data_IF_376918341861
#
_entry.id   IF_376918341861
#
_cell.length_a   1.000
_cell.length_b   1.000
_cell.length_c   1.000
_cell.angle_alpha   90.00
_cell.angle_beta   90.00
_cell.angle_gamma   90.00
#
_symmetry.space_group_name_H-M   'P 1'
#
loop_
_entity.id
_entity.type
_entity.pdbx_description
1 polymer ?
#
# COMPACT_ATOMS: atom_id res chain seq x y z
N UNK A 1 -1.74 34.46 -12.32
CA UNK A 1 -1.20 34.00 -13.34
C UNK A 1 0.10 34.63 -13.03
N UNK A 2 1.02 33.77 -12.87
CA UNK A 2 2.93 33.81 -12.33
C UNK A 2 3.56 33.73 -13.12
N UNK A 3 3.10 32.90 -14.08
CA UNK A 3 4.61 32.73 -15.27
C UNK A 3 3.95 33.09 -16.99
N UNK A 4 4.50 33.95 -17.71
CA UNK A 4 4.33 33.97 -19.07
C UNK A 4 4.42 32.26 -19.76
N UNK A 5 4.24 31.97 -21.27
CA UNK A 5 3.97 30.87 -22.08
C UNK A 5 5.30 30.20 -21.73
N UNK A 6 5.34 29.03 -20.91
CA UNK A 6 6.48 28.33 -20.86
C UNK A 6 5.69 26.94 -21.83
N UNK A 7 6.69 26.48 -22.61
CA UNK A 7 6.76 25.50 -23.47
C UNK A 7 7.44 24.31 -22.48
N UNK A 8 6.58 23.19 -22.55
CA UNK A 8 7.11 22.25 -21.75
C UNK A 8 7.03 21.03 -22.62
N UNK A 9 8.58 20.23 -22.53
CA UNK A 9 8.55 19.05 -23.58
C UNK A 9 7.50 18.18 -23.22
N UNK A 10 7.72 17.65 -21.79
CA UNK A 10 6.38 16.73 -21.40
C UNK A 10 6.21 17.27 -19.73
N UNK A 11 4.97 16.64 -19.61
CA UNK A 11 4.20 16.96 -18.15
C UNK A 11 3.84 15.70 -17.65
N UNK A 12 3.97 15.53 -15.97
CA UNK A 12 3.28 14.27 -15.55
C UNK A 12 2.99 15.01 -14.38
N UNK A 13 1.70 14.17 -13.84
CA UNK A 13 0.96 13.73 -13.00
C UNK A 13 1.04 13.12 -11.76
N UNK A 14 0.89 12.99 -10.59
CA UNK A 14 0.34 12.07 -9.66
C UNK A 14 -1.23 12.18 -9.15
N UNK A 15 -1.60 11.12 -8.44
CA UNK A 15 -2.94 11.18 -8.81
C UNK A 15 -3.28 10.41 -7.09
N UNK A 16 -3.93 11.14 -6.11
CA UNK A 16 -4.56 10.60 -5.07
C UNK A 16 -5.98 9.96 -5.07
N UNK A 17 -6.24 9.91 -6.48
CA UNK A 17 -7.59 8.90 -6.60
C UNK A 17 -8.56 9.64 -5.55
N UNK A 18 -9.30 9.99 -5.61
CA UNK A 18 -10.38 11.01 -4.47
C UNK A 18 -10.52 9.87 -3.47
N UNK A 19 -10.02 10.07 -2.47
CA UNK A 19 -9.91 8.98 -1.93
C UNK A 19 -9.19 7.88 -0.89
N UNK A 20 -7.99 7.53 -2.32
CA UNK A 20 -7.18 6.51 -2.13
C UNK A 20 -7.28 5.11 -2.83
N UNK A 21 -6.42 4.49 -2.51
CA UNK A 21 -6.85 2.83 -2.79
C UNK A 21 -7.23 2.10 -2.12
N UNK A 22 -8.10 1.86 -1.88
CA UNK A 22 -9.00 0.69 -1.18
C UNK A 22 -8.09 -0.84 -1.30
N UNK A 23 -7.26 -0.60 -0.10
CA UNK A 23 -7.01 -2.29 0.11
C UNK A 23 -7.25 -3.22 1.30
N UNK A 24 -7.30 -4.29 1.03
CA UNK A 24 -7.11 -5.03 2.13
C UNK A 24 -6.13 -5.90 1.80
N UNK A 25 -5.06 -6.42 2.84
CA UNK A 25 -4.19 -7.24 2.75
C UNK A 25 -4.14 -8.87 3.69
N UNK A 26 -4.04 -10.00 3.39
CA UNK A 26 -4.30 -11.08 3.61
C UNK A 26 -2.54 -12.08 4.03
N UNK A 27 -2.63 -12.53 4.90
CA UNK A 27 -1.38 -12.90 5.45
C UNK A 27 -1.23 -14.20 6.40
N UNK A 28 -0.13 -14.87 6.72
CA UNK A 28 -0.49 -16.23 7.33
C UNK A 28 0.17 -15.71 8.76
N UNK A 29 0.94 -14.91 8.82
CA UNK A 29 1.07 -14.81 10.46
C UNK A 29 1.56 -12.80 10.37
N UNK A 30 0.67 -12.57 11.60
CA UNK A 30 0.74 -11.31 11.92
C UNK A 30 1.78 -10.54 11.82
N UNK A 31 2.55 -10.94 12.63
CA UNK A 31 4.16 -10.14 13.04
C UNK A 31 5.27 -10.21 11.71
N UNK A 32 4.92 -11.20 10.45
CA UNK A 32 5.57 -11.54 9.74
C UNK A 32 4.97 -11.07 8.02
N UNK A 33 4.28 -12.50 7.26
CA UNK A 33 3.70 -12.20 6.12
C UNK A 33 2.34 -11.18 6.08
N UNK A 34 1.69 -11.20 6.99
CA UNK A 34 0.70 -10.08 6.92
C UNK A 34 1.41 -9.02 7.23
N UNK A 35 2.47 -8.62 8.12
CA UNK A 35 3.05 -7.36 7.86
C UNK A 35 3.80 -6.93 6.55
N UNK A 36 4.43 -7.64 6.43
CA UNK A 36 4.92 -7.80 5.21
C UNK A 36 4.10 -7.52 3.42
N UNK A 37 3.10 -8.15 3.81
CA UNK A 37 1.81 -7.24 3.18
C UNK A 37 1.36 -6.22 3.01
N UNK A 38 0.70 -5.86 4.55
CA UNK A 38 0.87 -4.33 4.57
C UNK A 38 1.68 -3.43 4.34
N UNK A 39 3.30 -3.44 4.69
CA UNK A 39 4.14 -2.78 3.80
C UNK A 39 3.84 -2.41 2.25
N UNK A 40 4.14 -3.59 1.97
CA UNK A 40 3.88 -3.69 0.08
C UNK A 40 3.01 -3.28 -0.52
N UNK A 41 1.67 -2.93 0.43
CA UNK A 41 0.32 -2.02 0.87
C UNK A 41 0.70 -0.68 0.07
N UNK A 42 1.54 -0.32 1.71
CA UNK A 42 1.16 1.22 1.72
C UNK A 42 2.42 2.00 1.26
N UNK A 43 3.71 1.30 0.88
CA UNK A 43 4.57 1.26 -0.40
C UNK A 43 3.82 1.76 -1.38
N UNK A 44 3.20 1.11 -2.02
CA UNK A 44 2.62 1.42 -2.92
C UNK A 44 1.34 2.46 -3.64
N UNK A 45 1.35 3.13 -2.10
CA UNK A 45 0.62 4.36 -2.16
C UNK A 45 -1.11 4.30 -1.99
N UNK A 46 -1.33 2.60 -1.26
CA UNK A 46 -2.78 2.47 -0.81
C UNK A 46 -2.79 2.81 0.59
N UNK A 47 -4.17 2.73 1.00
CA UNK A 47 -4.95 2.82 2.24
C UNK A 47 -5.41 1.43 2.57
N UNK A 48 -4.37 0.95 3.26
CA UNK A 48 -4.77 -0.38 3.72
C UNK A 48 -6.13 -0.30 5.06
N UNK A 49 -7.33 -0.92 4.44
CA UNK A 49 -8.23 -0.68 5.58
C UNK A 49 -8.17 -2.01 6.84
N UNK A 50 -7.61 -2.99 6.56
CA UNK A 50 -7.76 -4.11 7.20
C UNK A 50 -6.27 -4.96 6.77
N UNK A 51 -5.53 -5.97 7.30
CA UNK A 51 -4.60 -6.91 7.50
C UNK A 51 -5.59 -8.41 8.29
N UNK A 52 -5.65 -8.92 7.58
CA UNK A 52 -5.95 -10.30 8.05
C UNK A 52 -4.98 -10.95 8.06
N UNK A 53 -4.51 -12.53 8.93
CA UNK A 53 -3.82 -13.15 9.49
C UNK A 53 -4.86 -14.79 9.37
N UNK A 54 -4.10 -15.58 9.11
CA UNK A 54 -4.75 -16.99 9.14
C UNK A 54 -5.60 -17.10 8.26
N UNK A 55 -5.88 -18.28 8.22
CA UNK A 55 -7.43 -18.73 7.38
C UNK A 55 -9.15 -17.45 7.97
N UNK A 56 -9.26 -16.96 6.61
CA UNK A 56 -10.08 -15.88 6.58
C UNK A 56 -12.04 -17.05 7.24
N UNK A 57 -12.39 -15.84 8.11
CA UNK A 57 -13.73 -16.73 8.50
C UNK A 57 -14.86 -16.44 7.51
N UNK A 58 -16.18 -16.90 7.84
CA UNK A 58 -17.04 -16.13 7.50
C UNK A 58 -17.75 -14.94 7.41
N UNK A 59 -16.95 -14.41 9.09
CA UNK A 59 -16.91 -13.04 9.53
C UNK A 59 -16.40 -11.77 8.55
N UNK A 60 -14.88 -12.82 8.41
CA UNK A 60 -14.21 -11.54 7.69
C UNK A 60 -14.65 -11.71 6.40
N UNK A 61 -15.09 -12.54 5.29
CA UNK A 61 -16.05 -12.54 4.10
C UNK A 61 -16.39 -11.71 4.27
N UNK A 62 -17.64 -11.10 5.02
CA UNK A 62 -18.82 -10.34 5.12
C UNK A 62 -18.40 -9.31 5.39
N UNK A 63 -16.98 -9.01 6.20
CA UNK A 63 -16.50 -7.47 6.15
C UNK A 63 -16.06 -7.12 4.93
N UNK A 64 -15.23 -8.26 4.61
CA UNK A 64 -14.54 -7.89 2.71
C UNK A 64 -16.12 -7.34 1.69
N UNK A 65 -16.85 -7.87 1.93
CA UNK A 65 -17.91 -8.04 0.86
C UNK A 65 -18.56 -6.30 1.16
N UNK A 66 -18.25 -5.82 2.59
CA UNK A 66 -19.69 -4.78 2.65
C UNK A 66 -18.62 -3.58 2.41
N UNK A 67 -17.01 -3.70 2.51
CA UNK A 67 -16.36 -2.92 2.39
C UNK A 67 -15.71 -2.46 0.99
N UNK A 68 -15.86 -3.56 -0.20
CA UNK A 68 -15.45 -3.42 -1.45
C UNK A 68 -14.38 -2.81 -1.90
N UNK A 69 -13.39 -3.09 -1.43
CA UNK A 69 -11.90 -2.93 -1.59
C UNK A 69 -11.61 -2.76 -3.26
N UNK A 70 -10.87 -2.10 -3.74
CA UNK A 70 -10.30 -2.24 -4.81
C UNK A 70 -9.18 -3.30 -5.48
N UNK A 71 -8.69 -3.72 -4.61
CA UNK A 71 -7.62 -4.73 -4.83
C UNK A 71 -7.72 -5.61 -3.47
N UNK A 72 -7.39 -6.77 -3.46
CA UNK A 72 -6.73 -7.57 -2.31
C UNK A 72 -5.37 -8.23 -2.83
N UNK A 73 -4.32 -7.73 -1.28
CA UNK A 73 -3.32 -8.54 -2.21
C UNK A 73 -3.50 -9.81 -0.86
N UNK A 74 -3.16 -10.92 -1.82
CA UNK A 74 -3.25 -12.26 -1.17
C UNK A 74 -1.49 -12.50 -0.81
N UNK A 75 -1.57 -12.63 0.10
CA UNK A 75 -0.28 -13.57 0.81
C UNK A 75 -0.12 -14.58 1.57
N UNK A 76 0.93 -15.43 1.87
CA UNK A 76 1.13 -16.72 2.94
C UNK A 76 2.22 -17.90 2.67
N UNK A 77 3.16 -17.44 3.76
CA UNK A 77 4.11 -19.27 3.87
C UNK A 77 5.28 -18.31 2.97
N UNK A 78 6.30 -18.87 3.71
CA UNK A 78 7.77 -18.83 2.57
C UNK A 78 7.96 -19.81 1.65
N UNK A 79 8.49 -19.57 0.87
CA UNK A 79 8.64 -20.47 -0.87
C UNK A 79 9.10 -21.89 -0.41
N UNK A 80 8.17 -22.31 -0.47
CA UNK A 80 8.53 -23.95 -0.53
C UNK A 80 7.69 -24.42 1.27
N UNK A 81 7.10 -23.47 1.96
CA UNK A 81 6.47 -23.71 3.36
C UNK A 81 5.20 -23.93 2.60
N UNK A 82 4.76 -23.27 4.17
CA UNK A 82 3.08 -23.16 4.45
C UNK A 82 2.13 -22.77 3.04
N UNK A 83 1.52 -23.83 2.28
CA UNK A 83 0.91 -23.15 1.54
C UNK A 83 -0.61 -23.82 1.73
N UNK A 84 -0.87 -24.58 2.77
CA UNK A 84 -2.27 -24.57 3.44
C UNK A 84 -3.72 -23.55 3.27
N UNK A 85 -2.71 -22.05 3.95
CA UNK A 85 -3.24 -21.02 4.14
C UNK A 85 -3.65 -20.38 3.29
N UNK A 86 -2.84 -19.80 2.51
CA UNK A 86 -3.00 -19.52 1.27
C UNK A 86 -4.00 -19.89 0.41
N UNK A 87 -3.80 -21.23 0.04
CA UNK A 87 -4.79 -22.01 -0.51
C UNK A 87 -6.31 -22.09 0.05
N UNK A 88 -6.34 -21.96 1.36
CA UNK A 88 -7.34 -21.84 1.93
C UNK A 88 -8.36 -20.46 1.50
N UNK A 89 -7.44 -19.34 1.72
CA UNK A 89 -7.80 -18.24 1.57
C UNK A 89 -8.28 -17.81 0.22
N UNK A 90 -7.69 -18.42 -0.91
CA UNK A 90 -8.29 -18.25 -2.28
C UNK A 90 -9.32 -18.78 -2.33
N UNK A 91 -9.74 -20.44 -2.21
CA UNK A 91 -11.03 -20.53 -1.63
C UNK A 91 -12.09 -19.89 -1.34
N UNK A 92 -11.66 -19.21 -0.20
CA UNK A 92 -12.90 -17.98 0.45
C UNK A 92 -12.82 -16.85 -0.65
N UNK A 93 -12.17 -16.38 -1.30
CA UNK A 93 -12.29 -15.37 -1.99
C UNK A 93 -13.17 -15.50 -2.84
N UNK A 94 -12.53 -16.52 -3.68
CA UNK A 94 -13.53 -17.09 -5.14
C UNK A 94 -15.28 -17.47 -5.05
N UNK A 95 -15.63 -16.82 -3.70
CA UNK A 95 -17.14 -17.01 -3.34
C UNK A 95 -17.14 -15.46 -3.02
N UNK A 96 -16.86 -14.32 -3.29
CA UNK A 96 -16.86 -12.64 -3.14
C UNK A 96 -17.73 -12.66 -4.37
N UNK A 97 -19.16 -12.07 -4.02
CA UNK A 97 -20.14 -11.68 -5.15
C UNK A 97 -19.68 -10.95 -6.17
N UNK A 98 -18.23 -9.69 -5.99
CA UNK A 98 -17.74 -9.19 -7.15
C UNK A 98 -16.77 -9.17 -7.47
N UNK A 99 -16.29 -8.64 -8.28
CA UNK A 99 -14.79 -8.68 -9.15
C UNK A 99 -14.15 -7.89 -8.95
N UNK A 100 -12.90 -8.31 -7.92
CA UNK A 100 -11.78 -7.23 -7.39
C UNK A 100 -10.48 -7.80 -8.08
N UNK A 101 -9.51 -7.34 -8.11
CA UNK A 101 -7.96 -7.68 -8.86
C UNK A 101 -7.62 -8.04 -7.14
N UNK A 102 -7.19 -10.08 -7.78
CA UNK A 102 -6.34 -9.77 -6.45
C UNK A 102 -4.96 -10.23 -7.21
N UNK A 103 -3.83 -9.78 -6.24
CA UNK A 103 -2.36 -10.10 -6.18
C UNK A 103 -2.09 -11.06 -5.30
N UNK A 104 -1.18 -12.34 -6.49
CA UNK A 104 -0.60 -13.14 -5.40
C UNK A 104 0.23 -12.85 -5.25
N UNK A 105 1.36 -13.19 -4.07
CA UNK A 105 2.06 -12.40 -3.67
C UNK A 105 2.87 -13.27 -2.48
N UNK A 106 2.49 -14.32 -2.26
CA UNK A 106 2.43 -15.35 -1.42
C UNK A 106 3.74 -16.43 -1.35
N UNK A 107 3.91 -17.74 -0.91
CA UNK A 107 4.63 -19.26 -1.18
C UNK A 107 4.25 -19.19 -3.18
N UNK A 108 5.41 -19.28 -3.78
CA UNK A 108 5.39 -19.52 -5.06
C UNK A 108 5.09 -20.66 -5.82
N UNK A 109 5.33 -21.95 -4.30
CA UNK A 109 4.94 -23.36 -5.26
C UNK A 109 3.54 -23.55 -4.60
N UNK A 110 2.66 -22.56 -4.25
CA UNK A 110 0.94 -22.52 -4.12
C UNK A 110 0.27 -21.37 -4.94
N UNK A 111 0.98 -20.55 -5.66
CA UNK A 111 0.85 -19.36 -6.85
C UNK A 111 -0.11 -20.18 -7.52
N UNK A 112 0.00 -20.74 -8.34
CA UNK A 112 -0.82 -21.32 -9.76
C UNK A 112 -1.40 -22.34 -9.17
N UNK A 113 -1.57 -22.77 -8.14
CA UNK A 113 -2.79 -23.57 -7.48
C UNK A 113 -4.18 -22.52 -6.94
N UNK A 114 -3.84 -21.50 -6.75
CA UNK A 114 -4.06 -20.16 -5.82
C UNK A 114 -5.14 -19.90 -7.37
N UNK A 115 -4.25 -19.63 -8.31
CA UNK A 115 -5.14 -19.08 -9.43
C UNK A 115 -6.02 -19.63 -9.99
N UNK A 116 -6.12 -21.35 -10.18
CA UNK A 116 -6.76 -22.13 -10.31
C UNK A 116 -8.09 -22.15 -9.33
N UNK A 117 -7.94 -21.96 -8.19
CA UNK A 117 -9.09 -22.25 -7.21
C UNK A 117 -9.80 -20.68 -7.98
N UNK A 118 -9.12 -19.64 -7.99
CA UNK A 118 -9.88 -18.16 -7.92
C UNK A 118 -10.34 -17.96 -9.52
N UNK A 119 -9.89 -19.17 -10.58
CA UNK A 119 -10.79 -18.99 -11.47
C UNK A 119 -10.83 -18.00 -12.35
N UNK A 120 -12.17 -17.56 -12.67
CA UNK A 120 -12.05 -16.68 -13.76
C UNK A 120 -11.96 -14.81 -13.12
N UNK A 121 -11.35 -14.72 -11.88
CA UNK A 121 -11.01 -13.77 -11.31
C UNK A 121 -9.87 -13.11 -11.88
N UNK A 122 -9.69 -11.96 -12.12
CA UNK A 122 -9.05 -10.80 -12.59
C UNK A 122 -7.44 -11.16 -11.04
N UNK A 123 -6.54 -12.07 -11.72
CA UNK A 123 -5.41 -12.51 -10.74
C UNK A 123 -4.14 -12.08 -11.21
N UNK A 124 -3.13 -11.43 -10.46
CA UNK A 124 -1.75 -10.83 -10.82
C UNK A 124 -1.19 -11.83 -10.03
N UNK A 125 0.08 -12.47 -10.36
CA UNK A 125 1.05 -13.24 -9.84
C UNK A 125 1.95 -12.29 -9.78
N UNK A 126 2.70 -12.49 -8.27
CA UNK A 126 4.02 -11.63 -8.05
C UNK A 126 4.83 -12.55 -7.17
N UNK A 127 5.82 -12.17 -7.33
CA UNK A 127 7.28 -13.00 -6.23
C UNK A 127 6.47 -12.77 -5.18
N UNK A 128 6.90 -13.93 -4.08
CA UNK A 128 6.67 -13.60 -2.26
C UNK A 128 7.21 -12.65 -1.89
N UNK A 129 6.57 -11.93 -1.03
CA UNK A 129 6.48 -10.06 -0.31
C UNK A 129 7.59 -10.56 0.91
N UNK A 130 7.76 -12.13 0.94
CA UNK A 130 8.77 -12.99 2.14
C UNK A 130 9.26 -13.95 1.54
N UNK A 131 10.14 -14.30 0.78
CA UNK A 131 10.43 -15.87 0.09
C UNK A 131 11.12 -16.20 1.31
N UNK A 132 11.75 -15.96 1.93
CA UNK A 132 12.59 -16.53 3.77
C UNK A 132 12.03 -15.90 4.38
N UNK A 133 12.02 -16.55 5.57
CA UNK A 133 11.57 -16.10 6.78
C UNK A 133 12.75 -14.76 7.36
N UNK A 134 12.02 -13.98 7.41
CA UNK A 134 12.64 -12.08 7.64
C UNK A 134 12.96 -11.40 6.67
N UNK A 135 13.51 -12.56 5.29
CA UNK A 135 13.60 -11.43 4.33
C UNK A 135 12.50 -10.96 3.63
N UNK A 136 12.53 -9.76 3.24
CA UNK A 136 11.25 -8.77 2.44
C UNK A 136 12.02 -8.74 1.38
N UNK A 137 10.81 -8.86 0.38
CA UNK A 137 10.76 -8.52 -1.20
C UNK A 137 9.49 -7.85 -1.48
N UNK A 138 9.56 -6.75 -1.15
CA UNK A 138 8.44 -6.27 -1.50
C UNK A 138 7.60 -5.36 -2.64
N UNK A 139 9.23 -5.02 -3.69
CA UNK A 139 9.18 -3.67 -4.62
C UNK A 139 8.39 -4.89 -5.39
N UNK A 140 8.43 -5.88 -5.93
CA UNK A 140 7.89 -6.03 -7.01
C UNK A 140 6.24 -6.35 -6.76
N UNK A 141 5.64 -6.65 -5.81
CA UNK A 141 4.28 -5.85 -5.33
C UNK A 141 3.62 -4.90 -5.20
N UNK A 142 4.46 -3.75 -5.08
CA UNK A 142 4.55 -2.60 -4.80
C UNK A 142 4.36 -1.87 -6.28
N UNK A 143 5.36 -2.37 -7.65
CA UNK A 143 5.33 -2.24 -9.13
C UNK A 143 3.87 -2.50 -9.04
N UNK A 144 3.10 -3.99 -9.05
CA UNK A 144 2.26 -4.63 -9.72
C UNK A 144 1.18 -3.46 -9.25
N UNK A 145 1.20 -3.32 -7.98
CA UNK A 145 -0.49 -2.53 -7.17
C UNK A 145 -0.61 -1.25 -7.37
N UNK A 146 0.38 -0.54 -7.70
CA UNK A 146 0.53 0.82 -8.72
C UNK A 146 0.28 0.50 -10.46
N UNK A 147 0.81 0.25 -10.82
CA UNK A 147 0.40 -0.56 -12.30
C UNK A 147 -1.04 -0.77 -12.58
N UNK A 148 -2.00 -2.11 -11.76
CA UNK A 148 -3.54 -2.03 -11.00
C UNK A 148 -4.25 -0.54 -11.00
N UNK A 149 -3.52 -0.26 -10.01
CA UNK A 149 -3.94 1.56 -9.69
C UNK A 149 -4.55 2.31 -10.82
N UNK A 150 -2.93 2.62 -11.88
CA UNK A 150 -2.98 3.34 -13.29
C UNK A 150 -3.75 2.64 -13.97
N UNK A 151 -4.27 1.32 -14.10
CA UNK A 151 -4.91 1.45 -15.46
C UNK A 151 -6.27 1.45 -14.97
N UNK A 152 -6.85 1.38 -13.70
CA UNK A 152 -7.92 1.40 -13.20
C UNK A 152 -8.54 2.68 -13.07
N UNK A 153 -7.84 3.71 -12.29
CA UNK A 153 -8.19 5.07 -12.48
C UNK A 153 -7.75 5.49 -13.63
N UNK A 154 -6.74 5.58 -14.75
CA UNK A 154 -6.78 6.47 -15.99
C UNK A 154 -8.38 5.83 -16.82
N UNK A 155 -8.76 4.56 -16.57
CA UNK A 155 -9.45 4.04 -17.59
C UNK A 155 -10.67 4.55 -16.81
N UNK A 156 -11.38 4.26 -15.44
CA UNK A 156 -12.62 4.47 -14.54
C UNK A 156 -13.01 5.73 -14.72
N UNK A 157 -12.39 6.85 -14.09
CA UNK A 157 -13.07 7.89 -13.04
C UNK A 157 -12.97 9.02 -13.92
N UNK A 158 -12.91 9.35 -15.01
CA UNK A 158 -12.87 10.69 -16.18
C UNK A 158 -11.58 11.47 -16.18
N UNK A 159 -10.69 10.54 -15.45
CA UNK A 159 -9.02 11.52 -16.47
C UNK A 159 -9.02 11.47 -17.52
N UNK A 160 -9.77 10.84 -18.23
CA UNK A 160 -9.58 11.24 -19.81
C UNK A 160 -9.45 12.32 -19.96
N UNK A 161 -10.20 13.62 -19.65
CA UNK A 161 -10.14 14.67 -20.03
C UNK A 161 -8.83 15.78 -19.07
N UNK A 162 -8.41 15.19 -18.28
CA UNK A 162 -7.24 15.41 -17.27
C UNK A 162 -5.94 14.94 -18.48
N UNK A 163 -5.59 13.99 -19.04
CA UNK A 163 -5.02 13.23 -20.06
C UNK A 163 -4.57 14.00 -21.18
N UNK A 164 -5.65 15.10 -21.73
CA UNK A 164 -5.20 15.75 -22.69
C UNK A 164 -3.54 17.11 -22.18
N UNK A 165 -4.05 17.02 -20.57
CA UNK A 165 -3.35 18.37 -20.12
C UNK A 165 -1.79 17.56 -19.36
N UNK A 166 -1.46 16.50 -19.73
CA UNK A 166 -0.72 15.59 -19.01
C UNK A 166 -0.12 14.80 -20.01
N UNK A 167 1.18 14.38 -19.66
CA UNK A 167 1.87 13.47 -20.48
C UNK A 167 1.87 11.88 -20.04
N UNK A 168 1.62 12.12 -18.98
CA UNK A 168 1.08 11.26 -18.29
C UNK A 168 0.98 11.15 -16.24
N UNK A 169 -0.04 10.23 -16.00
CA UNK A 169 -0.14 9.87 -14.81
C UNK A 169 0.90 8.82 -13.93
N UNK A 170 2.10 9.28 -13.37
CA UNK A 170 3.33 8.23 -13.26
C UNK A 170 3.05 7.65 -12.19
N UNK A 171 2.27 7.78 -10.98
CA UNK A 171 2.16 7.05 -9.93
C UNK A 171 0.84 7.59 -9.06
N UNK A 172 0.56 6.88 -7.74
CA UNK A 172 -0.15 7.69 -6.51
C UNK A 172 0.48 8.47 -5.93
N UNK A 173 -0.27 9.33 -5.74
CA UNK A 173 0.49 10.65 -4.95
C UNK A 173 1.27 10.27 -3.47
N UNK A 174 0.65 9.23 -2.78
CA UNK A 174 1.60 8.68 -2.01
C UNK A 174 2.59 7.88 -1.80
N UNK A 175 2.86 7.29 -3.17
CA UNK A 175 3.90 6.79 -3.87
C UNK A 175 5.27 8.12 -4.07
N UNK A 176 4.66 8.62 -5.36
CA UNK A 176 5.62 9.71 -5.50
C UNK A 176 5.96 10.53 -4.27
N UNK A 177 5.44 11.00 -3.12
CA UNK A 177 6.09 11.57 -2.24
C UNK A 177 6.72 10.37 -1.35
N UNK A 178 6.65 9.22 -1.03
CA UNK A 178 7.86 8.10 -0.48
C UNK A 178 9.04 8.76 -1.30
N UNK A 179 9.23 8.46 -2.72
CA UNK A 179 10.09 8.53 -3.83
C UNK A 179 11.04 9.83 -3.43
N UNK A 180 10.33 10.99 -3.23
CA UNK A 180 10.55 12.36 -2.98
C UNK A 180 11.28 12.48 -1.85
N UNK A 181 11.02 11.61 -0.60
CA UNK A 181 11.71 11.62 0.56
C UNK A 181 12.74 10.66 0.75
N UNK A 182 13.03 9.71 -0.05
CA UNK A 182 13.83 9.14 -0.49
C UNK A 182 15.13 9.41 -1.00
N UNK A 183 14.72 10.59 -2.43
CA UNK A 183 15.63 11.71 -2.59
C UNK A 183 16.55 12.75 -2.04
N UNK A 184 15.59 13.20 -1.27
CA UNK A 184 15.57 14.17 -0.64
C UNK A 184 16.36 13.23 0.57
N UNK A 185 16.67 12.39 1.48
CA UNK A 185 17.54 11.72 2.18
C UNK A 185 18.89 10.92 1.95
N UNK A 186 18.36 10.12 0.80
CA UNK A 186 19.80 10.32 -0.07
C UNK A 186 20.54 10.97 -1.13
N UNK A 187 19.99 11.78 -1.74
CA UNK A 187 20.29 12.69 -2.65
C UNK A 187 20.65 12.35 -3.77
N UNK A 188 20.89 12.58 -5.21
CA UNK A 188 21.11 12.98 -6.30
C UNK A 188 21.98 12.98 -7.14
N UNK A 189 22.68 12.26 -7.81
CA UNK A 189 23.81 12.56 -8.75
C UNK A 189 25.03 12.85 -7.93
N UNK A 190 24.93 14.43 -7.67
CA UNK A 190 25.94 14.98 -7.60
C UNK A 190 25.99 16.01 -5.91
N UNK A 191 24.42 15.74 -5.70
CA UNK A 191 23.90 16.79 -4.64
C UNK A 191 23.67 15.17 -3.27
N UNK A 192 24.37 15.80 -2.32
CA UNK A 192 24.21 14.48 -1.50
C UNK A 192 22.79 15.30 -0.51
N UNK A 193 21.95 13.85 -0.03
CA UNK A 193 20.98 14.34 0.69
C UNK A 193 21.20 14.55 2.20
N UNK A 194 20.03 14.86 3.08
CA UNK A 194 20.32 15.23 4.13
C UNK A 194 20.67 14.61 5.37
N UNK A 195 20.19 13.06 4.85
CA UNK A 195 20.19 11.94 5.54
C UNK A 195 18.87 11.30 6.06
N UNK A 196 18.96 10.91 7.25
CA UNK A 196 17.40 10.09 7.84
C UNK A 196 16.72 11.19 8.09
N UNK A 197 15.13 10.76 7.73
CA UNK A 197 14.45 11.70 8.04
C UNK A 197 12.99 11.36 8.60
N UNK A 198 12.47 11.88 8.77
CA UNK A 198 10.68 11.77 9.12
C UNK A 198 9.87 13.19 8.21
N UNK A 199 9.01 12.58 7.28
CA UNK A 199 8.18 13.51 6.55
C UNK A 199 6.66 13.51 7.23
N UNK A 200 5.96 14.33 7.32
CA UNK A 200 4.45 14.55 7.43
C UNK A 200 3.43 15.16 6.39
N UNK A 201 2.91 14.57 5.98
CA UNK A 201 2.15 14.90 4.61
C UNK A 201 0.39 15.47 5.53
N UNK A 202 0.17 16.38 5.70
CA UNK A 202 -1.06 16.25 6.13
C UNK A 202 -2.31 16.92 5.48
N UNK A 203 -2.83 16.08 4.93
CA UNK A 203 -3.98 16.06 3.84
C UNK A 203 -5.54 16.23 4.00
N UNK A 204 -5.81 16.91 3.16
CA UNK A 204 -7.34 17.10 3.48
C UNK A 204 -8.19 15.75 4.18
N UNK A 205 -7.94 14.76 4.09
CA UNK A 205 -8.86 14.05 4.40
C UNK A 205 -7.54 12.77 5.15
N UNK A 206 -6.31 12.57 4.68
CA UNK A 206 -5.65 11.90 5.05
C UNK A 206 -4.34 12.26 6.03
N UNK A 207 -3.81 11.79 7.11
CA UNK A 207 -2.51 12.48 7.00
C UNK A 207 -1.42 11.48 7.14
N UNK A 208 -0.47 11.71 6.03
CA UNK A 208 0.51 10.39 5.89
C UNK A 208 2.12 10.90 6.73
N UNK A 209 2.75 9.95 7.04
CA UNK A 209 3.61 9.56 7.64
C UNK A 209 4.54 8.80 6.90
N UNK A 210 5.95 9.43 6.23
CA UNK A 210 7.06 8.78 5.49
C UNK A 210 7.99 8.76 6.37
N UNK A 211 9.08 7.53 6.78
CA UNK A 211 10.20 7.62 7.72
C UNK A 211 11.30 7.08 6.39
N UNK A 212 12.12 7.94 6.26
CA UNK A 212 13.10 7.28 5.82
C UNK A 212 14.77 6.70 6.86
N UNK A 213 15.05 6.12 7.41
CA UNK A 213 15.69 5.95 7.97
C UNK A 213 16.25 3.95 8.52
N UNK A 214 17.41 3.55 8.17
CA UNK A 214 17.76 2.46 9.17
C UNK A 214 16.70 1.77 9.77
N UNK A 215 16.39 0.66 9.65
CA UNK A 215 15.25 0.01 10.78
C UNK A 215 15.64 -0.72 11.49
N UNK A 216 16.67 -0.56 12.14
CA UNK A 216 17.10 -1.04 13.31
C UNK A 216 17.57 -0.02 14.74
N UNK A 217 17.05 -1.05 15.83
CA UNK A 217 16.92 -0.05 16.92
C UNK A 217 18.40 0.77 17.65
N UNK A 218 18.11 1.49 18.41
CA UNK A 218 19.54 2.35 18.94
C UNK A 218 19.65 2.55 19.75
N UNK A 219 19.10 1.29 20.83
CA UNK A 219 19.37 0.65 21.68
C UNK A 219 19.49 -0.89 21.54
N UNK A 220 20.90 -0.97 22.03
CA UNK A 220 21.48 -2.40 21.72
C UNK A 220 20.89 -3.12 23.04
N UNK A 221 19.92 -3.03 23.55
CA UNK A 221 19.08 -4.43 24.21
C UNK A 221 17.64 -4.29 24.02
N UNK A 222 17.23 -3.64 23.01
CA UNK A 222 15.79 -3.87 22.00
C UNK A 222 15.55 -4.97 21.82
N UNK A 223 15.09 -6.09 22.14
CA UNK A 223 14.78 -7.17 21.27
C UNK A 223 13.50 -7.03 19.89
N UNK A 224 13.74 -6.95 18.46
CA UNK A 224 13.26 -6.96 17.65
C UNK A 224 12.27 -7.93 17.50
N UNK A 225 10.97 -7.30 17.57
CA UNK A 225 9.77 -8.51 17.36
C UNK A 225 9.23 -8.84 15.77
N UNK A 226 8.84 -9.98 14.74
CA UNK A 226 8.82 -9.45 13.60
C UNK A 226 9.54 -9.34 12.60
N UNK A 227 9.38 -8.42 11.67
CA UNK A 227 10.37 -8.08 10.15
C UNK A 227 11.17 -7.03 10.61
N UNK A 228 12.25 -6.82 10.18
CA UNK A 228 13.04 -5.73 9.85
C UNK A 228 11.97 -4.76 9.15
N UNK A 229 11.73 -3.05 9.40
CA UNK A 229 11.26 -2.48 8.53
C UNK A 229 11.78 -1.85 7.73
N UNK A 230 11.44 -1.59 6.23
CA UNK A 230 12.19 -0.99 5.47
C UNK A 230 12.29 -0.03 5.45
N UNK A 231 13.53 0.55 5.18
CA UNK A 231 14.91 1.74 5.01
C UNK A 231 13.14 2.53 4.65
N UNK A 232 12.87 3.19 3.29
CA UNK A 232 11.63 3.71 3.55
C UNK A 232 9.95 3.40 3.79
N UNK A 233 9.41 4.07 4.42
CA UNK A 233 8.29 3.48 5.06
C UNK A 233 7.53 4.36 4.69
N UNK A 234 5.87 4.14 4.67
CA UNK A 234 5.05 4.84 4.58
C UNK A 234 4.02 4.55 5.31
N UNK A 235 3.56 5.46 6.58
CA UNK A 235 2.13 5.02 7.19
C UNK A 235 1.06 6.27 6.94
N UNK A 236 -0.01 5.67 7.68
CA UNK A 236 -1.17 6.35 6.93
C UNK A 236 -2.22 6.32 8.20
N UNK A 237 -2.46 7.68 8.76
CA UNK A 237 -3.91 8.23 9.62
C UNK A 237 -5.40 8.47 8.71
N UNK A 238 -6.20 7.31 8.30
CA UNK A 238 -7.06 7.66 7.40
C UNK A 238 -8.27 8.33 7.69
N UNK A 239 -7.97 8.77 9.14
CA UNK A 239 -9.55 9.82 9.70
C UNK A 239 -9.02 10.87 10.34
N UNK A 240 -7.64 11.18 9.79
CA UNK A 240 -6.96 12.51 10.47
C UNK A 240 -6.54 13.46 8.94
N UNK A 241 -7.33 14.55 9.08
CA UNK A 241 -6.91 15.59 7.67
C UNK A 241 -8.06 16.95 8.06
N UNK A 242 -7.20 17.65 7.97
CA UNK A 242 -7.77 19.19 7.42
C UNK A 242 -8.98 19.87 7.11
N UNK A 243 -9.66 18.58 6.44
CA UNK A 243 -10.77 19.55 5.87
C UNK A 243 -11.86 18.01 5.78
N UNK A 244 -12.11 17.03 5.31
CA UNK A 244 -13.15 16.28 5.67
C UNK A 244 -12.95 14.84 6.77
N UNK A 245 -11.77 15.10 7.09
CA UNK A 245 -11.76 13.96 8.16
C UNK A 245 -11.18 14.97 9.62
N UNK A 246 -12.05 16.26 9.34
CA UNK A 246 -11.19 17.27 11.09
C UNK A 246 -12.03 16.62 12.12
N UNK A 247 -12.92 16.12 12.11
CA UNK A 247 -13.55 15.64 13.18
C UNK A 247 -12.54 14.29 13.76
N UNK A 248 -12.15 13.72 13.03
CA UNK A 248 -10.86 12.32 13.50
C UNK A 248 -9.76 13.25 14.66
N UNK A 249 -9.60 14.65 14.14
CA UNK A 249 -8.88 15.41 14.79
C UNK A 249 -9.30 15.69 16.31
N UNK A 250 -10.86 16.19 16.11
CA UNK A 250 -11.16 16.36 16.95
C UNK A 250 -11.79 15.26 18.27
N UNK A 251 -12.06 14.12 18.27
CA UNK A 251 -12.17 12.52 18.79
C UNK A 251 -10.71 12.21 19.56
N UNK A 252 -9.78 12.53 18.57
CA UNK A 252 -8.32 12.08 18.94
C UNK A 252 -7.36 12.80 20.23
N UNK A 253 -8.48 14.64 20.30
CA UNK A 253 -7.39 15.40 21.09
C UNK A 253 -8.53 16.06 22.22
N UNK A 254 -9.94 14.80 22.05
CA UNK A 254 -11.09 15.46 22.94
C UNK A 254 -11.41 16.66 23.16
N UNK A 255 -12.59 17.02 23.66
CA UNK A 255 -13.08 18.01 24.51
C UNK A 255 -12.52 19.18 25.15
N UNK A 256 -11.47 18.41 25.63
CA UNK A 256 -10.87 18.64 26.44
C UNK A 256 -9.77 20.57 26.52
N UNK A 257 -9.07 19.72 25.14
CA UNK A 257 -7.87 20.71 24.67
C UNK A 257 -7.91 21.91 23.52
N UNK A 258 -9.29 21.73 23.41
CA UNK A 258 -9.86 22.88 22.31
C UNK A 258 -10.61 24.22 23.21
N UNK A 259 -10.49 24.45 24.27
CA UNK A 259 -10.73 25.30 24.66
C UNK A 259 -9.90 25.93 25.68
N UNK A 260 -8.78 26.30 24.94
CA UNK A 260 -7.79 27.34 25.11
C UNK A 260 -7.37 28.11 23.98
#
# INVERSE_FOLDING_TARGET
>A
KITGHIDYEERYACSSAAGGLKMISIGLVPELTAQASREASLGAGAKVWKTYSFNLTKGDMREIEEYHPDIILLTGGTDGGNSECILYNAQMLSSLSYDCPIVIAGNRCAAEECQEILGERTTFLCENVMPKLGELNIEPTQKQIREIFLKRIVQGKGLSEASDLVSGIIMPTPSAMLTAMELLSDGWEELSGIGELVGVDLGGATTDIYSIAEGSPANMGTVMKGIQEPYAKRSVEGDIGMRYSVHGILEAVGDRRLSK
#
